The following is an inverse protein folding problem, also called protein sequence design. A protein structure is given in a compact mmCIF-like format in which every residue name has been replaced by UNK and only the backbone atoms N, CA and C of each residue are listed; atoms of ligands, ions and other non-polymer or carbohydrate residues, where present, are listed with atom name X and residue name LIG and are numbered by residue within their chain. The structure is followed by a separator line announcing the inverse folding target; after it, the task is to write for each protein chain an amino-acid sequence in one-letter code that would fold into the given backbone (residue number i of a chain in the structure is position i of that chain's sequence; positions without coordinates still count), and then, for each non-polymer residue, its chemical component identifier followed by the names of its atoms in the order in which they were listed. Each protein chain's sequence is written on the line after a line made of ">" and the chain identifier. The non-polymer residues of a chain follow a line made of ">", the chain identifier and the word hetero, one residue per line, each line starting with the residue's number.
data_IF_422768574977
#
_entry.id   IF_422768574977
#
_cell.length_a   1.000
_cell.length_b   1.000
_cell.length_c   1.000
_cell.angle_alpha   90.00
_cell.angle_beta   90.00
_cell.angle_gamma   90.00
#
_symmetry.space_group_name_H-M   'P 1'
#
loop_
_entity.id
_entity.type
_entity.pdbx_description
1 polymer ?
#
# COMPACT_ATOMS: atom_id res chain seq x y z
N UNK A 1 -17.88 3.48 -5.18
CA UNK A 1 -18.36 1.83 -6.38
C UNK A 1 -17.76 2.54 -7.72
N UNK A 2 -18.04 3.16 -7.82
CA UNK A 2 -17.41 3.75 -9.76
C UNK A 2 -16.70 3.18 -9.99
N UNK A 3 -15.53 3.75 -9.71
CA UNK A 3 -13.68 3.61 -9.81
C UNK A 3 -14.00 1.98 -9.84
N UNK A 4 -14.10 1.55 -8.49
CA UNK A 4 -13.89 -0.19 -9.02
C UNK A 4 -14.58 -0.57 -10.28
N UNK A 5 -15.84 -0.97 -10.40
CA UNK A 5 -16.26 -1.24 -11.70
C UNK A 5 -15.22 -0.59 -13.07
N UNK A 6 -14.68 0.84 -13.15
CA UNK A 6 -14.10 1.25 -14.08
C UNK A 6 -12.60 0.32 -13.89
N UNK A 7 -12.24 0.30 -12.55
CA UNK A 7 -10.85 -1.06 -12.78
C UNK A 7 -10.98 -2.30 -13.01
N UNK A 8 -12.24 -2.62 -13.30
CA UNK A 8 -12.51 -4.03 -13.52
C UNK A 8 -12.79 -3.88 -14.78
N UNK A 9 -13.40 -3.15 -15.78
CA UNK A 9 -14.08 -2.99 -17.06
C UNK A 9 -11.94 -2.52 -17.91
N UNK A 10 -10.91 -2.04 -17.43
CA UNK A 10 -10.15 -1.50 -17.64
C UNK A 10 -9.12 -2.89 -17.42
N UNK A 11 -9.26 -3.75 -16.72
CA UNK A 11 -8.27 -4.72 -16.07
C UNK A 11 -8.31 -6.37 -17.43
N UNK A 12 -9.77 -5.81 -18.10
CA UNK A 12 -10.10 -6.87 -19.22
C UNK A 12 -8.95 -6.11 -20.17
N UNK A 13 -8.38 -5.44 -20.43
CA UNK A 13 -7.77 -4.97 -21.51
C UNK A 13 -5.97 -5.50 -21.57
N UNK A 14 -5.68 -6.13 -20.50
CA UNK A 14 -4.52 -6.58 -19.77
C UNK A 14 -4.35 -8.04 -20.27
N UNK A 15 -5.27 -8.66 -20.78
CA UNK A 15 -5.07 -10.28 -20.79
C UNK A 15 -5.78 -11.48 -20.37
N UNK A 16 -6.30 -12.63 -20.56
CA UNK A 16 -7.01 -13.37 -19.92
C UNK A 16 -6.86 -13.60 -18.20
N UNK A 17 -6.21 -13.53 -17.82
CA UNK A 17 -6.08 -14.05 -16.04
C UNK A 17 -6.40 -12.23 -15.73
N UNK A 18 -6.20 -11.12 -16.10
CA UNK A 18 -6.27 -9.66 -15.89
C UNK A 18 -6.96 -9.84 -14.60
N UNK A 19 -8.51 -10.30 -14.65
CA UNK A 19 -9.41 -9.91 -13.83
C UNK A 19 -8.91 -10.78 -12.15
N UNK A 20 -8.85 -12.18 -12.05
CA UNK A 20 -8.39 -13.11 -11.38
C UNK A 20 -6.77 -12.25 -10.37
N UNK A 21 -5.67 -11.82 -11.61
CA UNK A 21 -5.10 -11.09 -11.20
C UNK A 21 -5.22 -9.41 -10.31
N UNK A 22 -5.75 -9.09 -10.58
CA UNK A 22 -6.48 -7.56 -9.55
C UNK A 22 -7.55 -7.98 -8.62
N UNK A 23 -8.15 -8.56 -8.58
CA UNK A 23 -8.94 -9.42 -7.50
C UNK A 23 -7.78 -10.05 -6.24
N UNK A 24 -6.75 -10.84 -6.75
CA UNK A 24 -5.82 -11.34 -5.76
C UNK A 24 -4.92 -9.96 -5.00
N UNK A 25 -4.66 -8.60 -6.06
CA UNK A 25 -4.34 -8.07 -5.68
C UNK A 25 -4.73 -6.80 -4.99
N UNK A 26 -5.69 -6.63 -5.23
CA UNK A 26 -6.66 -6.08 -4.52
C UNK A 26 -7.12 -7.05 -2.52
N UNK A 27 -7.15 -8.13 -2.60
CA UNK A 27 -7.31 -9.11 -1.85
C UNK A 27 -6.05 -8.77 -1.02
N UNK A 28 -5.19 -9.11 -1.51
CA UNK A 28 -3.64 -9.32 -0.63
C UNK A 28 -3.36 -7.59 -0.10
N UNK A 29 -3.67 -6.63 -0.98
CA UNK A 29 -3.80 -4.85 -0.31
C UNK A 29 -4.03 -5.35 1.27
N UNK A 30 -5.63 -6.10 1.15
CA UNK A 30 -6.35 -5.86 2.35
C UNK A 30 -5.39 -6.54 3.30
N UNK A 31 -5.55 -7.72 3.15
CA UNK A 31 -4.73 -8.67 3.89
C UNK A 31 -3.62 -7.83 4.19
N UNK A 32 -3.06 -7.66 3.45
CA UNK A 32 -1.12 -7.16 3.85
C UNK A 32 -1.11 -6.38 4.69
N UNK A 33 -2.26 -5.25 4.72
CA UNK A 33 -2.71 -3.94 5.26
C UNK A 33 -2.46 -4.34 6.95
N UNK A 34 -3.82 -5.30 6.90
CA UNK A 34 -4.21 -5.67 8.21
C UNK A 34 -2.94 -6.32 8.83
N UNK A 35 -2.10 -7.21 8.21
CA UNK A 35 -0.99 -7.97 8.86
C UNK A 35 0.42 -7.16 9.15
N UNK A 36 0.19 -5.78 8.07
CA UNK A 36 1.61 -4.62 8.95
C UNK A 36 0.75 -3.91 10.54
N UNK A 37 -0.49 -4.19 10.66
CA UNK A 37 -0.80 -3.74 11.63
C UNK A 37 -0.61 -4.85 13.20
N UNK A 38 -0.29 -5.86 12.81
CA UNK A 38 -0.19 -7.24 13.49
C UNK A 38 1.15 -7.17 14.29
N UNK A 39 1.00 -7.63 15.58
CA UNK A 39 2.48 -7.66 16.21
C UNK A 39 2.92 -8.85 16.03
N UNK A 40 2.77 -9.88 15.04
CA UNK A 40 3.61 -11.04 14.45
C UNK A 40 4.18 -10.53 14.02
N UNK A 41 4.30 -9.65 12.84
CA UNK A 41 4.93 -8.75 12.13
C UNK A 41 5.73 -7.34 12.07
N UNK A 42 5.57 -7.68 13.95
CA UNK A 42 6.24 -5.89 14.36
C UNK A 42 7.54 -6.07 13.89
N UNK A 43 8.41 -6.84 13.97
CA UNK A 43 9.44 -6.88 13.31
C UNK A 43 10.29 -7.03 11.92
N UNK A 44 9.14 -7.24 11.00
CA UNK A 44 9.27 -6.78 9.83
C UNK A 44 9.45 -5.34 8.82
N UNK A 45 10.39 -5.36 8.44
CA UNK A 45 10.89 -3.92 7.78
C UNK A 45 9.59 -3.22 7.02
N UNK A 46 8.85 -3.74 6.71
CA UNK A 46 7.65 -3.12 5.74
C UNK A 46 6.61 -2.91 6.96
N UNK A 47 6.56 -2.76 8.41
CA UNK A 47 5.61 -3.34 9.45
C UNK A 47 6.01 -2.17 10.40
N UNK A 48 7.41 -1.79 10.14
CA UNK A 48 7.85 -0.98 10.94
C UNK A 48 7.69 0.67 10.15
N UNK A 49 8.26 0.03 8.91
CA UNK A 49 7.65 1.57 8.15
C UNK A 49 6.47 1.87 7.90
N UNK A 50 5.41 1.12 7.80
CA UNK A 50 3.88 1.34 7.55
C UNK A 50 4.00 2.17 9.42
N UNK A 51 3.92 1.18 10.34
CA UNK A 51 3.88 1.67 11.55
C UNK A 51 4.39 3.50 11.91
N UNK A 52 5.42 3.39 11.50
CA UNK A 52 6.09 5.03 11.89
C UNK A 52 5.04 5.91 10.51
N UNK A 53 4.63 5.46 9.85
CA UNK A 53 3.75 6.41 9.22
C UNK A 53 2.26 6.88 9.99
N UNK A 54 1.88 5.99 10.34
CA UNK A 54 0.83 6.24 11.35
C UNK A 54 1.82 6.87 12.38
N UNK A 55 2.42 7.24 13.38
CA UNK A 55 2.52 7.60 14.08
C UNK A 55 3.13 9.25 13.47
N UNK A 56 3.69 9.47 12.39
CA UNK A 56 4.49 10.27 11.75
C UNK A 56 4.12 11.29 10.43
N UNK A 57 3.58 12.69 10.69
CA UNK A 57 3.25 12.93 9.00
C UNK A 57 4.19 14.22 8.09
N UNK A 58 5.64 13.56 8.06
CA UNK A 58 6.57 13.88 7.55
C UNK A 58 6.74 13.61 6.29
N UNK A 59 7.40 14.18 4.92
CA UNK A 59 7.04 13.84 3.38
C UNK A 59 8.52 12.60 3.80
N UNK A 60 9.03 12.15 4.65
CA UNK A 60 10.19 10.97 4.73
C UNK A 60 9.29 9.72 5.15
N UNK A 61 8.50 9.61 5.74
CA UNK A 61 7.56 8.80 6.11
C UNK A 61 6.74 8.23 4.68
N UNK A 62 6.78 9.30 4.14
CA UNK A 62 5.35 8.69 2.91
C UNK A 62 6.74 8.35 1.79
N UNK A 63 7.55 8.90 1.66
CA UNK A 63 8.31 8.44 0.41
C UNK A 63 8.85 6.69 0.97
N UNK A 64 9.68 6.27 2.43
CA UNK A 64 9.47 5.18 2.43
C UNK A 64 8.58 4.31 2.19
N UNK A 65 7.40 4.59 2.89
CA UNK A 65 6.42 4.06 2.64
C UNK A 65 5.56 3.64 1.63
N UNK A 66 5.34 4.50 0.76
CA UNK A 66 5.77 4.10 -0.66
C UNK A 66 6.68 3.04 -1.58
N UNK A 67 7.83 3.27 -0.79
CA UNK A 67 8.20 2.33 -1.71
C UNK A 67 8.37 0.94 -0.98
N UNK A 68 8.33 0.89 0.29
CA UNK A 68 7.32 -0.05 0.76
C UNK A 68 6.66 -1.09 -0.06
N UNK A 69 5.42 -0.28 0.07
CA UNK A 69 4.33 -0.80 -0.60
C UNK A 69 4.11 -1.13 -2.48
N UNK A 70 5.42 -0.85 -3.07
CA UNK A 70 5.91 -1.30 -4.38
C UNK A 70 6.48 -2.32 -4.27
N UNK A 71 7.60 -1.90 -3.23
CA UNK A 71 8.01 -3.96 -2.93
C UNK A 71 7.56 -4.91 -3.00
N UNK A 72 6.71 -4.60 -2.32
CA UNK A 72 5.95 -6.32 -1.39
C UNK A 72 4.65 -6.62 -3.27
N UNK A 73 4.09 -5.62 -3.51
CA UNK A 73 3.54 -6.05 -4.94
C UNK A 73 4.49 -6.99 -5.84
N UNK A 74 6.01 -6.08 -6.43
CA UNK A 74 6.77 -6.52 -7.21
C UNK A 74 7.20 -8.29 -6.71
N UNK A 75 7.29 -8.23 -5.14
CA UNK A 75 7.90 -9.41 -5.04
C UNK A 75 6.51 -10.91 -5.03
N UNK A 76 5.17 -10.78 -4.49
CA UNK A 76 4.02 -11.54 -4.99
C UNK A 76 4.05 -11.31 -6.04
N UNK A 77 4.10 -10.83 -6.95
CA UNK A 77 3.71 -10.87 -8.69
C UNK A 77 4.98 -11.81 -9.27
N UNK A 78 6.15 -12.03 -8.56
CA UNK A 78 7.17 -12.69 -8.80
C UNK A 78 7.09 -14.33 -8.63
N UNK A 79 6.07 -14.57 -7.09
CA UNK A 79 5.91 -16.10 -7.13
C UNK A 79 4.47 -16.40 -7.37
N UNK A 80 3.82 -15.78 -7.99
CA UNK A 80 2.45 -16.11 -8.25
C UNK A 80 2.46 -15.85 -10.01
N UNK A 81 2.13 -16.97 -10.93
CA UNK A 81 1.80 -16.75 -12.22
C UNK A 81 0.79 -15.66 -13.06
N UNK A 82 0.42 -14.27 -12.00
CA UNK A 82 -0.20 -13.83 -12.03
C UNK A 82 0.03 -12.42 -13.62
N UNK A 83 -1.21 -11.71 -13.78
CA UNK A 83 -0.82 -10.70 -14.85
C UNK A 83 -0.42 -9.63 -14.10
N UNK A 84 1.00 -9.30 -14.64
CA UNK A 84 1.94 -8.30 -14.21
C UNK A 84 1.68 -7.15 -14.20
N UNK A 85 0.77 -6.96 -15.26
CA UNK A 85 -0.14 -5.49 -15.62
C UNK A 85 -0.97 -5.25 -14.65
N UNK A 86 -2.13 -6.26 -14.41
CA UNK A 86 -3.15 -5.92 -13.64
C UNK A 86 -2.36 -5.78 -12.16
N UNK A 87 -1.31 -6.79 -11.71
CA UNK A 87 -0.14 -6.00 -10.47
C UNK A 87 -0.04 -4.84 -10.44
N UNK A 88 0.73 -4.42 -11.60
CA UNK A 88 1.20 -2.93 -11.36
C UNK A 88 0.25 -1.86 -11.43
N UNK A 89 -0.95 -2.15 -12.52
CA UNK A 89 -2.11 -1.38 -12.46
C UNK A 89 -2.84 -0.80 -10.83
N UNK A 90 -2.81 -2.29 -10.20
CA UNK A 90 -3.31 -1.83 -8.91
C UNK A 90 -2.68 -1.30 -8.12
N UNK A 91 -1.39 -1.51 -8.02
CA UNK A 91 -0.35 -0.82 -7.41
C UNK A 91 -0.33 0.79 -7.62
N UNK A 92 -0.22 1.15 -8.51
CA UNK A 92 -0.25 2.32 -8.59
C UNK A 92 -2.03 3.04 -8.16
N UNK A 93 -2.55 2.60 -8.84
CA UNK A 93 -4.05 2.58 -7.65
C UNK A 93 -4.02 2.89 -6.04
N UNK A 94 -3.56 1.95 -6.26
CA UNK A 94 -3.62 1.94 -4.88
C UNK A 94 -2.98 3.21 -3.86
N UNK A 95 -1.15 3.19 -3.98
CA UNK A 95 -0.62 4.08 -3.68
C UNK A 95 -1.06 5.66 -4.06
N UNK A 96 -1.56 5.39 -5.14
CA UNK A 96 -1.51 7.19 -5.57
C UNK A 96 -2.93 7.47 -5.24
N UNK A 97 -4.13 6.57 -4.59
CA UNK A 97 -5.24 7.06 -3.44
C UNK A 97 -4.90 7.08 -1.97
N UNK A 98 -4.03 6.07 -1.79
CA UNK A 98 -3.33 6.12 -0.29
C UNK A 98 -2.68 7.33 0.28
N UNK A 99 -1.35 8.21 -1.07
CA UNK A 99 -0.75 8.82 -0.51
C UNK A 99 -1.29 10.41 -1.15
N UNK A 100 -1.77 10.52 -2.25
CA UNK A 100 -2.10 11.70 -2.85
C UNK A 100 -3.81 11.85 -2.19
N UNK A 101 -4.32 11.16 -2.03
CA UNK A 101 -6.07 11.70 -1.93
C UNK A 101 -6.20 11.40 -0.84
N UNK A 102 -5.11 10.18 -0.06
CA UNK A 102 -5.76 10.39 1.77
C UNK A 102 -4.74 10.95 2.34
N UNK A 103 -3.45 10.55 2.28
CA UNK A 103 -2.43 11.56 3.46
C UNK A 103 -2.15 12.88 2.72
N UNK A 104 -2.42 13.27 1.30
CA UNK A 104 -2.15 14.90 1.56
C UNK A 104 -3.20 15.41 1.08
N UNK A 105 -4.21 15.01 0.02
CA UNK A 105 -5.36 15.75 -0.08
C UNK A 105 -6.57 15.86 1.07
N UNK A 106 -6.43 14.85 2.07
CA UNK A 106 -7.67 14.17 2.50
C UNK A 106 -8.69 14.40 2.25
N UNK A 107 -8.92 13.82 0.92
CA UNK A 107 -10.65 13.67 0.23
C UNK A 107 -11.43 13.51 0.81
N UNK A 108 -11.17 12.03 1.66
CA UNK A 108 -12.44 12.14 2.71
C UNK A 108 -11.67 11.41 4.02
N UNK A 109 -12.50 11.68 4.88
CA UNK A 109 -12.30 10.70 6.37
C UNK A 109 -11.60 9.71 7.14
N UNK A 110 -12.50 8.58 5.75
CA UNK A 110 -12.24 6.97 5.96
C UNK A 110 -10.60 6.33 6.29
N UNK A 111 -9.69 7.17 5.37
CA UNK A 111 -8.29 6.57 5.79
C UNK A 111 -8.17 7.48 7.31
N UNK A 112 -8.13 8.22 7.71
CA UNK A 112 -8.20 9.05 9.06
C UNK A 112 -8.41 8.53 9.59
N UNK A 113 -9.99 7.96 9.89
CA UNK A 113 -10.63 7.64 11.04
C UNK A 113 -10.17 5.75 11.31
N UNK A 114 -8.86 5.23 10.01
CA UNK A 114 -7.93 4.38 9.83
C UNK A 114 -6.94 4.49 10.79
N UNK A 115 -6.36 5.75 10.88
CA UNK A 115 -5.48 6.24 11.87
C UNK A 115 -5.83 6.47 12.82
N UNK A 116 -6.82 6.70 13.62
CA UNK A 116 -7.31 7.03 15.19
C UNK A 116 -7.65 5.12 15.38
N UNK A 117 -8.04 4.47 14.37
CA UNK A 117 -8.41 2.71 14.82
C UNK A 117 -7.89 1.70 13.88
N UNK A 118 -6.46 1.33 14.11
CA UNK A 118 -6.22 0.49 13.06
C UNK A 118 -6.12 -0.83 12.50
N UNK A 119 -7.73 -0.85 13.35
CA UNK A 119 -8.25 -2.56 12.99
C UNK A 119 -9.40 -2.34 12.08
N UNK A 120 -9.48 -0.65 11.86
CA UNK A 120 -11.08 -0.36 11.29
C UNK A 120 -10.68 0.35 10.00
N UNK A 121 -11.41 0.28 9.03
CA UNK A 121 -11.61 1.44 7.30
C UNK A 121 -10.14 0.95 6.74
N UNK A 122 -9.55 -0.86 6.91
CA UNK A 122 -8.27 -1.52 6.22
C UNK A 122 -8.29 -0.85 5.16
N UNK A 123 -9.26 -0.95 4.33
CA UNK A 123 -9.25 -0.80 2.53
C UNK A 123 -10.68 0.32 2.13
N UNK A 124 -10.64 0.58 0.74
CA UNK A 124 -12.14 0.93 0.52
C UNK A 124 -13.15 0.11 0.86
N UNK A 125 -14.18 0.78 1.19
CA UNK A 125 -15.49 0.74 2.25
C UNK A 125 -15.83 -0.63 1.72
N UNK A 126 -16.06 -2.13 0.36
CA UNK A 126 -16.61 -2.84 -0.18
C UNK A 126 -15.55 -4.11 0.80
N UNK A 127 -14.70 -3.63 1.19
CA UNK A 127 -14.16 -4.83 1.57
C UNK A 127 -13.90 -4.73 3.41
N UNK A 128 -14.21 -3.33 3.63
CA UNK A 128 -14.46 -3.62 5.19
C UNK A 128 -15.78 -3.88 5.62
N UNK A 129 -16.58 -3.48 4.70
CA UNK A 129 -18.03 -4.22 4.75
C UNK A 129 -17.87 -5.55 4.23
N UNK A 130 -17.25 -6.18 3.45
CA UNK A 130 -17.46 -7.41 3.49
C UNK A 130 -16.47 -8.18 4.71
N UNK A 131 -15.91 -7.66 5.20
CA UNK A 131 -14.96 -8.18 6.14
C UNK A 131 -15.26 -8.07 7.71
N UNK A 132 -15.98 -6.74 7.83
CA UNK A 132 -16.19 -6.38 9.44
C UNK A 132 -16.11 -5.23 9.93
N UNK A 133 -14.75 -4.96 9.50
CA UNK A 133 -13.82 -3.83 9.77
C UNK A 133 -14.15 -2.44 9.47
N UNK A 134 -15.48 -2.07 9.38
CA UNK A 134 -15.88 -0.81 8.82
C UNK A 134 -15.71 0.28 10.17
N UNK A 135 -15.36 1.46 10.08
CA UNK A 135 -15.22 2.06 11.68
C UNK A 135 -16.55 2.78 12.00
N UNK A 136 -16.77 2.40 12.96
CA UNK A 136 -18.45 2.92 13.36
C UNK A 136 -18.79 4.94 13.47
N UNK A 137 -17.43 5.56 13.19
CA UNK A 137 -17.62 6.76 12.90
C UNK A 137 -17.90 7.20 11.62
N UNK A 138 -17.93 6.31 10.46
CA UNK A 138 -17.98 6.30 9.29
C UNK A 138 -19.04 5.16 8.49
N UNK A 139 -20.21 5.49 8.90
CA UNK A 139 -21.26 4.39 9.06
C UNK A 139 -21.89 4.49 7.53
N UNK A 140 -21.56 5.44 6.70
CA UNK A 140 -21.93 5.88 5.38
C UNK A 140 -21.17 5.08 4.51
N UNK A 141 -21.62 4.93 3.21
CA UNK A 141 -21.11 4.33 1.81
C UNK A 141 -19.79 5.42 1.72
N UNK A 142 -18.21 5.08 0.87
CA UNK A 142 -17.51 5.61 0.92
C UNK A 142 -17.69 6.28 -0.74
N UNK A 143 -17.65 7.76 -1.03
CA UNK A 143 -17.51 8.24 -2.53
C UNK A 143 -16.23 7.72 -2.91
N UNK A 144 -16.10 6.58 -3.55
CA UNK A 144 -14.64 6.12 -4.52
C UNK A 144 -14.74 7.87 -5.93
N UNK A 145 -15.74 8.25 -6.06
CA UNK A 145 -15.49 8.83 -6.78
C UNK A 145 -14.41 9.70 -7.07
N UNK A 146 -13.63 10.26 -6.39
CA UNK A 146 -12.18 10.99 -6.26
C UNK A 146 -11.14 9.86 -6.61
N UNK A 147 -11.40 8.71 -6.87
CA UNK A 147 -10.33 7.37 -7.48
C UNK A 147 -10.12 7.84 -9.06
N UNK A 148 -11.42 8.25 -9.57
CA UNK A 148 -11.57 8.19 -11.23
C UNK A 148 -10.30 8.58 -11.97
N UNK A 149 -9.45 9.78 -11.12
CA UNK A 149 -8.57 10.14 -11.87
C UNK A 149 -7.55 9.22 -11.47
N UNK A 150 -7.21 8.91 -10.54
CA UNK A 150 -5.76 8.01 -10.25
C UNK A 150 -6.34 6.60 -11.22
N UNK A 151 -7.19 5.95 -11.40
CA UNK A 151 -7.66 5.18 -12.18
C UNK A 151 -7.28 5.03 -13.25
N UNK A 152 -7.38 6.04 -14.00
CA UNK A 152 -6.94 6.51 -15.70
C UNK A 152 -5.85 7.16 -15.48
N UNK A 153 -5.27 7.76 -14.76
CA UNK A 153 -3.90 7.55 -14.70
C UNK A 153 -2.77 6.95 -14.93
N UNK A 154 -3.32 5.58 -13.95
CA UNK A 154 -2.70 4.40 -13.86
C UNK A 154 -2.97 3.74 -14.89
N UNK A 155 -3.76 3.89 -15.84
CA UNK A 155 -4.41 2.91 -16.99
C UNK A 155 -3.58 3.26 -18.02
N UNK A 156 -2.93 4.58 -18.08
CA UNK A 156 -2.12 5.20 -19.40
C UNK A 156 -0.71 5.03 -18.84
N UNK A 157 -0.26 5.01 -17.79
CA UNK A 157 0.57 4.67 -17.60
C UNK A 157 1.07 3.09 -17.87
N UNK A 158 0.24 2.28 -17.66
CA UNK A 158 0.78 0.54 -17.58
C UNK A 158 0.15 0.55 -19.19
N UNK A 159 -0.56 1.26 -19.92
CA UNK A 159 -0.49 0.81 -21.12
C UNK A 159 0.64 1.62 -22.07
N UNK A 160 1.09 2.44 -21.37
CA UNK A 160 2.23 3.02 -22.17
C UNK A 160 3.54 2.15 -21.82
N UNK A 161 3.75 1.50 -20.48
CA UNK A 161 4.54 0.92 -20.21
C UNK A 161 4.51 -0.59 -21.13
N UNK A 162 3.48 -1.27 -20.84
CA UNK A 162 3.52 -2.04 -21.85
C UNK A 162 3.16 -2.34 -23.32
N UNK A 163 3.65 -1.25 -24.40
CA UNK A 163 3.75 -1.72 -25.51
C UNK A 163 4.96 -1.07 -25.93
N UNK A 164 5.85 -0.13 -24.50
CA UNK A 164 7.21 -0.02 -24.45
C UNK A 164 8.23 -0.87 -23.96
N UNK A 165 7.64 -2.35 -23.45
CA UNK A 165 7.94 -2.86 -22.49
C UNK A 165 9.01 -4.41 -23.29
N UNK A 166 10.17 -4.55 -23.03
CA UNK A 166 11.63 -5.64 -23.50
C UNK A 166 10.91 -6.36 -22.77
N UNK A 167 11.39 -7.48 -23.34
CA UNK A 167 11.56 -9.01 -22.65
C UNK A 167 12.38 -9.08 -21.28
N UNK A 168 14.06 -8.34 -21.99
CA UNK A 168 15.16 -7.62 -21.04
C UNK A 168 15.42 -7.42 -19.73
N UNK A 169 14.17 -6.39 -19.64
CA UNK A 169 13.81 -5.72 -18.65
C UNK A 169 13.07 -6.23 -17.90
N UNK A 170 12.72 -7.57 -17.35
CA UNK A 170 12.89 -8.82 -16.33
C UNK A 170 13.35 -8.83 -15.79
N UNK A 171 14.71 -8.99 -16.15
CA UNK A 171 15.96 -9.34 -15.13
C UNK A 171 16.81 -7.83 -14.48
N UNK A 172 16.53 -7.08 -15.19
CA UNK A 172 16.93 -5.58 -14.61
C UNK A 172 15.87 -4.73 -13.85
N UNK A 173 14.53 -5.31 -13.33
CA UNK A 173 13.50 -5.17 -12.62
C UNK A 173 13.45 -5.65 -11.56
N UNK A 174 14.22 -7.07 -11.69
CA UNK A 174 13.76 -8.19 -10.94
C UNK A 174 15.33 -7.95 -9.69
N UNK A 175 16.54 -7.42 -11.03
CA UNK A 175 17.78 -7.01 -9.76
C UNK A 175 17.51 -5.61 -9.17
N UNK A 176 16.90 -4.78 -9.99
CA UNK A 176 16.00 -2.98 -8.88
C UNK A 176 15.40 -3.41 -7.67
N UNK A 177 14.31 -4.28 -8.24
CA UNK A 177 13.34 -4.63 -6.75
C UNK A 177 14.11 -5.42 -5.94
N UNK A 178 14.57 -6.18 -6.12
CA UNK A 178 15.48 -6.77 -4.94
C UNK A 178 16.92 -6.20 -4.21
N UNK A 179 17.21 -5.10 -5.07
CA UNK A 179 18.16 -4.49 -4.14
C UNK A 179 17.52 -3.44 -3.52
N UNK A 180 16.39 -2.52 -4.32
CA UNK A 180 15.37 -1.75 -3.35
C UNK A 180 15.07 -2.36 -1.83
N UNK A 181 14.34 -3.79 -2.20
CA UNK A 181 14.01 -4.52 -0.71
C UNK A 181 15.19 -4.76 0.24
N UNK A 182 16.02 -4.63 -0.02
CA UNK A 182 17.29 -4.95 0.82
C UNK A 182 17.93 -3.66 1.13
N UNK A 183 17.66 -2.42 0.81
CA UNK A 183 17.84 -1.23 1.49
C UNK A 183 16.96 -0.82 1.92
N UNK A 184 15.92 -0.91 1.33
CA UNK A 184 14.13 -0.69 2.92
C UNK A 184 14.28 -1.82 4.29
N UNK A 185 14.81 -3.12 3.95
CA UNK A 185 15.46 -3.68 4.67
C UNK A 185 16.39 -3.10 6.24
N UNK A 186 17.03 -2.50 5.42
CA UNK A 186 18.52 -1.60 6.16
C UNK A 186 17.99 -0.74 6.59
N UNK A 187 17.19 0.13 5.99
CA UNK A 187 16.58 1.36 6.28
C UNK A 187 15.81 1.08 7.58
N UNK A 188 15.11 0.24 7.52
CA UNK A 188 13.74 -0.12 8.70
C UNK A 188 14.44 -0.44 9.96
N UNK A 189 15.41 -0.96 10.05
CA UNK A 189 16.28 -1.82 10.74
C UNK A 189 17.35 -0.57 11.67
N UNK A 190 17.57 0.51 10.77
CA UNK A 190 18.20 1.75 11.49
C UNK A 190 17.07 3.00 11.86
N UNK A 191 16.06 2.45 11.49
CA UNK A 191 14.82 3.76 11.67
C UNK A 191 14.63 3.09 13.50
N UNK A 192 14.02 2.23 13.67
CA UNK A 192 13.80 0.67 14.97
C UNK A 192 14.85 1.25 15.51
N UNK A 193 16.00 1.18 15.69
CA UNK A 193 17.21 0.78 16.29
C UNK A 193 17.03 2.19 17.20
N UNK A 194 17.06 3.85 16.26
CA UNK A 194 16.84 4.50 16.92
C UNK A 194 15.72 4.99 17.70
N UNK A 195 14.61 4.45 17.23
CA UNK A 195 13.44 4.37 17.80
C UNK A 195 13.76 4.04 19.44
N UNK A 196 14.09 2.50 19.72
CA UNK A 196 14.35 2.30 20.42
C UNK A 196 15.25 2.53 21.43
N UNK A 197 16.11 3.27 21.16
CA UNK A 197 17.39 4.15 21.94
C UNK A 197 16.69 4.99 22.44
N UNK A 198 15.88 5.68 21.41
CA UNK A 198 15.28 7.05 22.18
C UNK A 198 13.81 6.79 23.33
N UNK A 199 13.04 5.51 23.38
CA UNK A 199 12.91 5.28 24.46
C UNK A 199 13.26 4.50 25.48
N UNK A 200 13.94 4.24 25.36
CA UNK A 200 14.86 3.71 26.43
C UNK A 200 15.89 4.96 27.20
N UNK A 201 15.96 5.93 26.88
CA UNK A 201 16.48 7.28 26.86
C UNK A 201 15.45 7.64 28.11
N UNK A 202 14.34 7.68 27.40
CA UNK A 202 12.89 8.75 27.73
C UNK A 202 12.11 7.96 29.21
N UNK A 203 12.44 6.95 29.15
CA UNK A 203 12.57 5.83 30.20
C UNK A 203 13.22 5.94 31.50
N UNK A 204 14.53 6.30 30.79
CA UNK A 204 15.65 6.17 32.44
C UNK A 204 15.49 8.30 32.70
N UNK A 205 15.06 9.09 32.07
CA UNK A 205 15.02 10.01 32.38
C UNK A 205 13.82 10.23 33.22
N UNK A 206 12.72 9.76 33.32
CA UNK A 206 10.97 9.42 34.17
C UNK A 206 11.68 9.05 35.17
N UNK A 207 12.18 7.93 35.06
CA UNK A 207 12.60 7.01 36.36
C UNK A 207 13.58 8.11 37.85
N UNK A 208 13.87 9.12 37.13
CA UNK A 208 14.49 10.40 38.43
C UNK A 208 13.67 10.94 38.49
N UNK A 209 12.59 11.11 39.15
CA UNK A 209 11.36 12.08 39.50
C UNK A 209 10.13 11.80 40.70
#
# INVERSE_FOLDING_TARGET
>A
MIAFLLMFCIALFFGPDSISSLVFAILSNYVGHMALHDDLFYFVPYSILHRYHHENHSPFTYFFNILSEFSILTVLGNFFAFNPWSLLFNALNYISVHYINCSWLHVNEYHEKHHERIDANIAPDILDALFGTKHVDTPLWENTTHMIPNVLVSAAIVFWLKTHYKPSWNKTFLYFSTGLFISLIVTSTFILKTKIQNDLTDSEDSNCY
#
